data_IF_489357629981
#
_entry.id   IF_489357629981
#
_cell.length_a   1.000
_cell.length_b   1.000
_cell.length_c   1.000
_cell.angle_alpha   90.00
_cell.angle_beta   90.00
_cell.angle_gamma   90.00
#
_symmetry.space_group_name_H-M   'P 1'
#
loop_
_entity.id
_entity.type
_entity.pdbx_description
1 polymer ?
#
# COMPACT_ATOMS: atom_id res chain seq x y z
N UNK A 1 -7.72 -52.26 62.26
CA UNK A 1 -7.65 -50.77 62.36
C UNK A 1 -6.69 -50.02 61.42
N UNK A 2 -6.92 -49.96 60.14
CA UNK A 2 -6.00 -49.01 59.61
C UNK A 2 -6.83 -47.37 58.62
N UNK A 3 -6.54 -46.41 59.09
CA UNK A 3 -7.07 -45.12 58.60
C UNK A 3 -6.32 -45.11 57.40
N UNK A 4 -7.10 -45.39 56.17
CA UNK A 4 -6.96 -44.76 54.80
C UNK A 4 -7.07 -42.93 54.62
N UNK A 5 -5.74 -42.50 54.42
CA UNK A 5 -5.33 -40.84 54.16
C UNK A 5 -5.97 -40.80 52.90
N UNK A 6 -7.24 -40.15 52.87
CA UNK A 6 -7.77 -39.71 51.57
C UNK A 6 -6.94 -38.41 50.91
N UNK A 7 -5.73 -38.42 49.70
CA UNK A 7 -4.92 -37.79 48.99
C UNK A 7 -6.08 -36.65 48.22
N UNK A 8 -6.44 -35.62 47.99
CA UNK A 8 -7.08 -34.34 47.39
C UNK A 8 -6.13 -33.97 45.81
N UNK A 9 -6.29 -33.94 45.06
CA UNK A 9 -5.32 -33.51 44.49
C UNK A 9 -5.73 -31.58 44.23
N UNK A 10 -4.75 -30.85 44.83
CA UNK A 10 -4.73 -29.70 44.74
C UNK A 10 -4.80 -29.18 43.43
N UNK A 11 -5.75 -28.80 42.73
CA UNK A 11 -5.73 -28.05 41.05
C UNK A 11 -5.47 -26.75 41.65
N UNK A 12 -4.18 -26.51 41.03
CA UNK A 12 -3.90 -25.18 40.92
C UNK A 12 -4.15 -24.60 39.20
N UNK A 13 -5.04 -23.99 39.20
CA UNK A 13 -5.51 -23.46 38.42
C UNK A 13 -4.70 -22.52 37.71
N UNK A 14 -3.98 -22.34 37.04
CA UNK A 14 -2.89 -21.65 35.97
C UNK A 14 -3.91 -20.23 35.61
N UNK A 15 -4.05 -18.87 36.15
CA UNK A 15 -4.85 -18.36 35.80
C UNK A 15 -4.73 -18.34 34.40
N UNK A 16 -5.73 -18.17 33.68
CA UNK A 16 -6.21 -18.12 32.24
C UNK A 16 -5.31 -16.30 32.00
N UNK A 17 -4.53 -16.05 31.10
CA UNK A 17 -3.89 -14.93 31.17
C UNK A 17 -4.78 -14.40 30.33
N UNK A 18 -5.31 -13.45 30.70
CA UNK A 18 -6.18 -12.58 29.81
C UNK A 18 -5.68 -11.95 28.92
N UNK A 19 -5.36 -12.85 27.78
CA UNK A 19 -4.97 -11.55 26.46
C UNK A 19 -5.86 -10.21 25.79
N UNK A 20 -5.13 -9.12 26.59
CA UNK A 20 -5.45 -8.04 26.16
C UNK A 20 -5.52 -8.07 24.51
N UNK A 21 -7.26 -7.76 23.71
CA UNK A 21 -7.40 -7.58 23.09
C UNK A 21 -6.87 -5.92 22.19
N UNK A 22 -6.08 -6.08 21.60
CA UNK A 22 -5.45 -5.09 20.83
C UNK A 22 -6.10 -4.29 19.79
N UNK A 23 -7.27 -3.31 19.68
CA UNK A 23 -7.61 -2.68 18.98
C UNK A 23 -6.96 -1.65 18.27
N UNK A 24 -7.25 -2.10 17.12
CA UNK A 24 -6.55 -1.52 15.35
C UNK A 24 -7.24 -1.19 14.72
N UNK A 25 -7.49 0.41 14.83
CA UNK A 25 -7.93 1.22 13.16
C UNK A 25 -6.96 1.43 12.13
N UNK A 26 -7.75 1.18 10.80
CA UNK A 26 -7.11 0.71 9.59
C UNK A 26 -7.70 1.96 8.81
N UNK A 27 -6.84 2.91 8.55
CA UNK A 27 -7.46 4.10 7.69
C UNK A 27 -6.93 4.26 5.87
N UNK A 28 -7.57 3.75 4.69
CA UNK A 28 -6.87 3.61 3.71
C UNK A 28 -7.47 4.33 2.68
N UNK A 29 -7.24 4.95 1.80
CA UNK A 29 -7.67 5.46 0.55
C UNK A 29 -7.80 4.89 -0.69
N UNK A 30 -7.50 3.78 -0.70
CA UNK A 30 -7.26 2.82 -2.19
C UNK A 30 -7.11 1.23 -1.87
N UNK A 31 -7.54 0.12 -2.47
CA UNK A 31 -7.32 -1.21 -2.37
C UNK A 31 -6.26 -1.39 -2.33
N UNK A 32 -4.87 -1.09 -2.95
CA UNK A 32 -3.63 -1.35 -2.25
C UNK A 32 -2.37 -0.71 -1.09
N UNK A 33 -3.43 0.56 -0.78
CA UNK A 33 -3.57 0.99 0.55
C UNK A 33 -3.45 0.56 1.57
N UNK A 34 -5.45 -0.31 1.57
CA UNK A 34 -5.81 -1.18 2.24
C UNK A 34 -4.92 -2.54 2.75
N UNK A 35 -4.96 -3.32 1.61
CA UNK A 35 -4.04 -4.84 1.65
C UNK A 35 -3.03 -4.17 2.65
N UNK A 36 -2.06 -2.80 2.65
CA UNK A 36 -1.10 -2.55 3.17
C UNK A 36 -1.02 -2.58 4.50
N UNK A 37 -2.04 -1.82 4.53
CA UNK A 37 -2.50 -1.24 6.05
C UNK A 37 -2.98 -2.47 6.99
N UNK A 38 -3.65 -3.43 6.27
CA UNK A 38 -4.27 -4.23 7.35
C UNK A 38 -3.68 -5.13 7.72
N UNK A 39 -2.77 -5.53 6.23
CA UNK A 39 -1.59 -7.00 6.79
C UNK A 39 -0.55 -6.23 7.85
N UNK A 40 0.25 -5.00 7.77
CA UNK A 40 0.97 -4.11 8.11
C UNK A 40 0.54 -4.12 10.08
N UNK A 41 -1.00 -3.80 10.06
CA UNK A 41 -1.34 -4.22 11.56
C UNK A 41 -1.04 -5.20 11.97
N UNK A 42 -1.40 -6.31 11.41
CA UNK A 42 -1.09 -8.09 11.65
C UNK A 42 0.36 -7.82 12.05
N UNK A 43 1.23 -7.60 11.28
CA UNK A 43 2.71 -7.76 11.23
C UNK A 43 3.13 -6.99 12.33
N UNK A 44 2.39 -6.15 12.84
CA UNK A 44 3.59 -5.04 13.65
C UNK A 44 2.68 -5.34 14.92
N UNK A 45 1.50 -6.14 15.40
CA UNK A 45 1.58 -5.84 16.53
C UNK A 45 2.26 -6.80 17.27
N UNK A 46 1.88 -6.40 18.83
CA UNK A 46 3.32 -7.07 19.84
C UNK A 46 2.80 -8.77 19.85
N UNK A 47 3.19 -9.46 20.01
CA UNK A 47 3.43 -10.95 20.14
C UNK A 47 2.21 -11.07 20.91
N UNK A 48 1.45 -12.68 21.10
CA UNK A 48 0.46 -12.85 21.70
C UNK A 48 -0.73 -12.10 21.78
N UNK A 49 -1.05 -10.88 20.86
CA UNK A 49 -2.10 -9.76 20.99
C UNK A 49 -2.94 -10.72 20.49
N UNK A 50 -4.48 -10.19 21.11
CA UNK A 50 -5.72 -10.86 19.98
C UNK A 50 -5.64 -9.66 19.29
N UNK A 51 -5.95 -9.73 18.11
CA UNK A 51 -5.83 -8.12 17.50
C UNK A 51 -7.69 -8.23 17.05
N UNK A 52 -8.43 -6.67 16.95
CA UNK A 52 -9.51 -6.80 16.92
C UNK A 52 -9.08 -5.35 15.57
N UNK A 53 -9.83 -5.91 14.48
CA UNK A 53 -9.27 -4.86 12.84
C UNK A 53 -10.41 -4.25 12.79
N UNK A 54 -10.72 -2.78 12.82
CA UNK A 54 -11.64 -1.71 12.22
C UNK A 54 -10.58 -1.36 10.94
N UNK A 55 -11.88 -1.71 9.77
CA UNK A 55 -11.14 -0.87 8.81
C UNK A 55 -12.31 0.25 7.99
N UNK A 56 -11.54 1.53 7.55
CA UNK A 56 -12.20 2.87 6.97
C UNK A 56 -11.56 3.14 5.57
N UNK A 57 -12.52 3.05 4.80
CA UNK A 57 -12.16 3.53 3.55
C UNK A 57 -12.58 5.01 3.33
N UNK A 58 -11.54 5.47 3.25
CA UNK A 58 -11.26 7.60 3.04
C UNK A 58 -12.20 7.40 1.74
N UNK A 59 -13.44 8.38 1.53
CA UNK A 59 -14.34 8.41 0.38
C UNK A 59 -13.81 9.48 -0.52
N UNK A 60 -13.65 8.95 -1.29
CA UNK A 60 -12.63 9.61 -2.81
C UNK A 60 -12.63 9.01 -3.92
N UNK A 61 -12.09 9.53 -4.93
CA UNK A 61 -11.55 9.03 -5.57
C UNK A 61 -11.16 7.55 -5.87
N UNK A 62 -10.21 7.17 -5.54
CA UNK A 62 -9.65 6.22 -5.28
C UNK A 62 -10.65 4.86 -4.43
N UNK A 63 -11.25 5.60 -3.86
CA UNK A 63 -12.20 4.12 -3.11
C UNK A 63 -12.38 3.02 -3.89
N UNK A 64 -11.84 1.83 -3.20
CA UNK A 64 -12.14 0.68 -3.85
C UNK A 64 -12.98 0.07 -3.98
N UNK A 65 -13.72 -0.44 -5.19
CA UNK A 65 -15.28 -1.23 -4.90
C UNK A 65 -14.74 -2.83 -4.76
N UNK A 66 -16.17 -3.42 -4.22
CA UNK A 66 -16.15 -4.53 -3.22
C UNK A 66 -15.01 -5.62 -4.25
N UNK A 67 -15.69 -5.66 -5.66
CA UNK A 67 -14.17 -6.71 -6.16
C UNK A 67 -12.88 -6.56 -6.32
N UNK A 68 -12.37 -5.46 -6.08
CA UNK A 68 -11.38 -4.77 -5.47
C UNK A 68 -11.03 -5.49 -3.96
N UNK A 69 -11.49 -5.26 -3.28
CA UNK A 69 -11.26 -5.32 -2.07
C UNK A 69 -11.70 -6.95 -1.54
N UNK A 70 -12.31 -8.12 -2.72
CA UNK A 70 -12.36 -9.37 -2.59
C UNK A 70 -11.04 -9.77 -3.14
N UNK A 71 -10.42 -9.09 -4.32
CA UNK A 71 -9.46 -9.44 -4.89
C UNK A 71 -8.20 -9.16 -3.94
N UNK A 72 -8.18 -8.43 -3.37
CA UNK A 72 -6.99 -8.18 -2.21
C UNK A 72 -7.04 -8.69 -1.22
N UNK A 73 -8.44 -9.82 -0.66
CA UNK A 73 -7.72 -10.96 0.52
C UNK A 73 -8.14 -10.66 1.88
N UNK A 74 -7.71 -9.31 2.12
CA UNK A 74 -7.39 -9.26 3.68
C UNK A 74 -8.49 -8.71 4.29
N UNK A 75 -9.18 -9.59 5.41
CA UNK A 75 -10.41 -9.00 6.45
C UNK A 75 -10.09 -8.54 7.19
N UNK A 76 -10.81 -7.58 7.58
CA UNK A 76 -11.35 -7.22 8.89
C UNK A 76 -12.32 -7.63 9.70
N UNK A 77 -12.24 -7.15 10.97
CA UNK A 77 -14.07 -6.92 11.83
C UNK A 77 -14.76 -6.35 11.20
N UNK A 78 -14.96 -5.07 10.91
CA UNK A 78 -15.66 -4.49 10.66
C UNK A 78 -14.81 -3.64 9.13
N UNK A 79 -15.34 -2.81 8.43
CA UNK A 79 -14.67 -2.39 6.88
C UNK A 79 -15.97 -1.58 7.02
N UNK A 80 -15.65 -0.21 7.02
CA UNK A 80 -16.62 1.09 6.38
C UNK A 80 -16.26 2.18 5.20
N UNK A 81 -16.93 2.71 4.64
CA UNK A 81 -16.47 3.97 3.97
C UNK A 81 -17.16 5.14 5.05
N UNK A 82 -15.96 6.28 5.42
CA UNK A 82 -15.71 7.15 5.68
C UNK A 82 -15.55 8.22 5.17
N UNK A 83 -15.84 9.83 5.73
CA UNK A 83 -14.71 11.32 5.04
C UNK A 83 -14.08 10.84 6.21
N UNK A 84 -12.82 12.20 5.53
CA UNK A 84 -11.95 12.51 6.78
C UNK A 84 -12.10 12.98 8.49
N UNK A 85 -13.46 13.79 8.17
CA UNK A 85 -14.10 14.32 9.19
C UNK A 85 -15.09 13.33 10.04
N UNK A 86 -15.58 12.31 9.45
CA UNK A 86 -16.75 11.36 10.14
C UNK A 86 -15.38 10.45 10.60
N UNK A 87 -14.44 10.32 10.41
CA UNK A 87 -13.25 9.41 10.81
C UNK A 87 -12.40 9.84 12.26
N UNK A 88 -12.45 11.43 12.06
CA UNK A 88 -11.80 12.15 13.50
C UNK A 88 -12.77 11.90 14.68
N UNK A 89 -14.41 12.22 14.07
CA UNK A 89 -15.25 12.26 15.59
C UNK A 89 -14.88 10.55 16.10
N UNK A 90 -14.96 9.45 15.04
CA UNK A 90 -14.81 8.18 16.09
C UNK A 90 -13.44 8.02 16.71
N UNK A 91 -12.21 8.57 15.98
CA UNK A 91 -11.00 9.09 17.26
C UNK A 91 -11.18 9.71 17.97
N UNK A 92 -12.45 10.30 17.92
CA UNK A 92 -11.86 11.20 19.24
C UNK A 92 -12.87 10.61 20.28
N UNK A 93 -14.06 9.80 19.64
CA UNK A 93 -14.33 9.08 20.38
C UNK A 93 -16.19 9.75 21.54
N UNK A 94 -16.16 9.21 22.40
CA UNK A 94 -17.37 9.89 23.09
C UNK A 94 -16.55 10.96 24.27
N UNK A 95 -16.91 12.39 24.34
CA UNK A 95 -16.44 12.91 25.45
C UNK A 95 -15.94 12.57 26.99
N UNK A 96 -17.08 11.27 27.22
CA UNK A 96 -16.80 10.74 28.52
C UNK A 96 -16.23 9.70 28.65
N UNK A 97 -15.51 9.19 27.70
CA UNK A 97 -14.74 7.87 27.43
C UNK A 97 -13.58 8.16 28.26
N UNK A 98 -12.71 7.53 29.32
CA UNK A 98 -11.01 8.11 29.92
C UNK A 98 -10.27 6.96 28.77
N UNK A 99 -11.00 6.09 28.05
CA UNK A 99 -10.06 5.41 27.21
C UNK A 99 -10.12 5.55 25.60
N UNK A 100 -9.00 5.22 25.00
CA UNK A 100 -9.49 5.78 23.58
C UNK A 100 -9.95 4.97 22.90
N UNK A 101 -10.91 4.84 22.15
CA UNK A 101 -11.38 3.79 20.91
C UNK A 101 -10.55 2.44 20.12
N UNK A 102 -9.52 3.40 20.38
CA UNK A 102 -8.42 2.30 19.85
C UNK A 102 -7.31 2.19 20.80
N UNK A 103 -6.10 1.48 20.43
CA UNK A 103 -5.40 1.47 20.89
C UNK A 103 -3.90 2.04 19.50
N UNK A 104 -4.02 1.17 18.59
CA UNK A 104 -3.10 1.42 17.61
C UNK A 104 -3.97 2.36 16.29
N UNK A 105 -3.67 3.45 15.23
CA UNK A 105 -4.18 3.87 14.30
C UNK A 105 -3.58 3.65 13.31
N UNK A 106 -3.52 3.23 12.06
CA UNK A 106 -2.66 3.00 10.74
C UNK A 106 -3.12 3.87 9.78
N UNK A 107 -2.47 4.86 9.62
CA UNK A 107 -2.41 6.07 8.62
C UNK A 107 -1.74 5.32 6.81
N UNK A 108 -2.71 4.52 6.50
CA UNK A 108 -2.35 4.37 4.81
C UNK A 108 -2.76 5.07 3.77
N UNK A 109 -2.55 6.00 3.41
CA UNK A 109 -3.27 7.53 2.76
C UNK A 109 -1.91 7.67 1.84
N UNK A 110 -2.41 8.54 1.32
CA UNK A 110 -1.49 9.33 0.07
C UNK A 110 -1.18 10.62 1.11
N UNK A 111 0.14 11.44 0.72
CA UNK A 111 0.99 12.20 1.54
C UNK A 111 0.25 13.20 2.23
N UNK A 112 -0.68 13.82 1.45
CA UNK A 112 -1.57 15.08 1.94
C UNK A 112 -2.58 14.54 2.76
N UNK A 113 -3.10 13.34 2.40
CA UNK A 113 -4.20 12.68 3.40
C UNK A 113 -3.66 12.56 4.82
N UNK A 114 -2.79 11.78 4.61
CA UNK A 114 -1.39 11.33 6.21
C UNK A 114 -1.95 13.01 7.02
N UNK A 115 -1.29 14.13 6.56
CA UNK A 115 -0.90 15.57 7.02
C UNK A 115 -1.87 16.12 7.43
N UNK A 116 -3.22 15.65 6.53
CA UNK A 116 -4.93 16.36 7.16
C UNK A 116 -5.13 15.29 7.95
N UNK A 117 -4.83 14.00 8.19
CA UNK A 117 -5.36 13.18 9.56
C UNK A 117 -4.56 13.62 10.73
N UNK A 118 -3.41 13.75 10.33
CA UNK A 118 -2.28 13.76 11.68
C UNK A 118 -2.70 15.43 12.01
N UNK A 119 -2.69 16.37 11.63
CA UNK A 119 -3.59 17.66 12.49
C UNK A 119 -4.46 17.45 12.93
N UNK A 120 -5.79 16.73 11.88
CA UNK A 120 -7.15 16.45 12.61
C UNK A 120 -7.11 15.19 14.12
N UNK A 121 -6.56 14.52 14.17
CA UNK A 121 -5.79 13.58 15.18
C UNK A 121 -5.59 14.55 16.18
N UNK A 122 -4.08 15.05 15.79
CA UNK A 122 -3.77 16.33 16.83
C UNK A 122 -4.79 17.08 17.32
N UNK A 123 -5.62 17.87 17.05
CA UNK A 123 -6.69 18.66 17.45
C UNK A 123 -7.67 18.12 18.26
N UNK A 124 -8.28 16.64 18.00
CA UNK A 124 -9.16 15.67 18.59
C UNK A 124 -8.56 15.02 19.84
N UNK A 125 -7.27 14.72 19.76
CA UNK A 125 -6.84 14.38 20.96
C UNK A 125 -5.59 15.15 22.08
N UNK A 126 -5.45 16.67 21.41
CA UNK A 126 -4.80 18.15 22.15
C UNK A 126 -5.07 17.84 23.66
N UNK A 127 -6.37 17.51 24.46
CA UNK A 127 -6.78 17.79 25.51
C UNK A 127 -6.70 16.13 26.29
N UNK A 128 -6.21 15.26 25.95
CA UNK A 128 -5.94 13.49 26.05
C UNK A 128 -4.68 13.40 27.19
N UNK A 129 -4.68 12.83 28.21
CA UNK A 129 -3.34 12.63 28.74
C UNK A 129 -3.09 10.74 27.75
N UNK A 130 -3.87 10.06 27.57
CA UNK A 130 -3.60 9.17 26.79
C UNK A 130 -4.19 9.19 25.07
N UNK A 131 -3.30 8.78 23.85
CA UNK A 131 -3.92 8.42 22.66
C UNK A 131 -3.30 7.07 22.64
N UNK A 132 -3.84 7.07 21.48
CA UNK A 132 -3.67 5.76 20.32
C UNK A 132 -1.85 6.28 19.69
N UNK A 133 -1.50 4.95 19.33
CA UNK A 133 -0.30 5.11 18.84
C UNK A 133 -0.49 4.98 17.09
N UNK A 134 0.10 6.49 16.79
CA UNK A 134 0.17 6.56 15.28
C UNK A 134 0.59 5.93 14.53
N UNK A 135 0.72 5.34 13.38
CA UNK A 135 1.73 4.73 12.43
C UNK A 135 1.33 5.41 11.06
N UNK A 136 2.20 5.36 10.31
CA UNK A 136 2.16 5.41 8.54
C UNK A 136 3.52 4.83 8.33
N UNK A 137 3.48 4.52 6.73
CA UNK A 137 4.36 4.43 5.88
C UNK A 137 4.40 4.79 4.80
N UNK A 138 5.35 4.22 3.54
CA UNK A 138 4.73 3.52 2.40
C UNK A 138 4.22 2.47 1.62
N UNK A 139 3.20 2.60 0.82
CA UNK A 139 2.85 1.30 0.58
C UNK A 139 3.81 0.65 -0.57
N UNK A 140 4.75 0.96 -1.20
CA UNK A 140 5.41 0.56 -2.02
C UNK A 140 6.85 0.96 -2.02
N UNK A 141 7.53 0.84 -3.55
CA UNK A 141 8.68 1.58 -3.55
C UNK A 141 8.62 2.85 -4.30
N UNK A 142 9.38 3.72 -3.43
CA UNK A 142 9.25 4.80 -3.86
C UNK A 142 10.42 5.71 -4.25
N UNK A 143 9.68 6.05 -5.69
CA UNK A 143 10.54 6.61 -7.14
C UNK A 143 10.74 8.00 -6.74
N UNK A 144 9.20 9.06 -6.60
CA UNK A 144 9.31 10.00 -6.45
C UNK A 144 9.42 11.15 -5.51
N UNK A 145 9.40 12.50 -5.73
CA UNK A 145 8.87 13.24 -4.40
C UNK A 145 9.27 12.95 -3.32
N UNK A 146 10.48 11.92 -2.72
CA UNK A 146 10.55 11.61 -1.19
C UNK A 146 10.17 12.45 -0.64
N UNK A 147 11.50 13.51 -0.38
CA UNK A 147 10.89 14.45 0.54
C UNK A 147 9.99 15.23 0.62
N UNK A 148 8.92 15.28 0.22
CA UNK A 148 8.00 16.05 0.72
C UNK A 148 6.98 14.96 0.95
N UNK A 149 6.98 13.73 0.30
CA UNK A 149 5.79 12.90 0.85
C UNK A 149 6.53 11.79 1.99
N UNK A 150 7.56 12.43 2.59
CA UNK A 150 7.88 12.13 4.16
C UNK A 150 8.11 12.89 5.39
N UNK A 151 7.78 14.33 5.04
CA UNK A 151 7.67 15.80 5.52
C UNK A 151 5.95 15.69 5.94
N UNK A 152 5.34 14.88 5.27
CA UNK A 152 3.81 14.90 5.43
C UNK A 152 3.57 14.05 5.82
N UNK A 153 4.40 12.45 6.08
CA UNK A 153 4.46 11.86 7.35
C UNK A 153 4.94 11.90 8.71
N UNK A 154 5.51 12.75 8.61
CA UNK A 154 6.40 13.15 9.57
C UNK A 154 5.29 13.80 11.01
N UNK A 155 5.43 13.63 12.38
CA UNK A 155 4.74 13.61 13.23
C UNK A 155 3.84 12.73 13.60
N UNK A 156 3.83 11.33 12.88
CA UNK A 156 3.59 9.97 13.30
C UNK A 156 4.26 9.24 14.08
N UNK A 157 3.90 8.56 15.14
CA UNK A 157 4.43 7.61 16.21
C UNK A 157 5.89 6.85 15.66
N UNK A 158 5.29 6.72 14.57
CA UNK A 158 5.92 5.29 13.52
C UNK A 158 5.84 5.88 12.27
N UNK A 159 6.97 5.82 11.36
CA UNK A 159 7.32 5.67 9.88
C UNK A 159 7.23 4.74 9.18
N UNK A 160 6.99 3.96 8.58
CA UNK A 160 8.00 2.83 8.63
C UNK A 160 8.21 2.84 6.93
N UNK A 161 9.21 2.35 7.22
CA UNK A 161 10.28 1.98 5.64
C UNK A 161 10.61 0.69 5.43
N UNK A 162 9.71 0.26 3.86
CA UNK A 162 9.78 -1.17 3.60
C UNK A 162 10.79 -1.90 3.39
N UNK A 163 12.07 -1.72 3.45
CA UNK A 163 13.44 -1.91 3.31
C UNK A 163 14.63 -0.91 4.27
N UNK A 164 15.37 -1.37 4.40
CA UNK A 164 16.77 -0.88 4.92
C UNK A 164 17.17 0.28 3.92
N UNK A 165 17.28 0.19 2.73
CA UNK A 165 17.25 1.63 1.57
C UNK A 165 16.55 2.42 1.96
N UNK A 166 15.09 1.65 2.04
CA UNK A 166 14.28 3.20 2.21
C UNK A 166 14.56 3.96 3.97
N UNK A 167 14.61 3.13 4.76
CA UNK A 167 15.20 3.17 5.88
C UNK A 167 16.44 4.55 6.18
N UNK A 168 17.30 4.29 5.82
CA UNK A 168 18.61 5.11 5.61
C UNK A 168 17.93 6.37 4.63
N UNK A 169 17.47 6.34 3.82
CA UNK A 169 16.95 7.66 2.62
C UNK A 169 16.07 8.05 3.64
N UNK A 170 15.25 7.92 4.30
CA UNK A 170 14.26 8.32 4.95
C UNK A 170 14.37 9.07 6.43
N UNK A 171 15.96 8.73 7.12
CA UNK A 171 16.53 9.17 8.04
C UNK A 171 17.31 10.46 7.25
N UNK A 172 18.10 10.02 6.46
CA UNK A 172 18.58 11.21 5.23
C UNK A 172 17.69 12.28 4.77
N UNK A 173 16.20 12.46 4.64
CA UNK A 173 15.42 13.34 4.53
C UNK A 173 15.53 13.86 5.83
N UNK A 174 14.85 13.80 6.71
CA UNK A 174 14.42 14.09 7.77
C UNK A 174 15.79 15.02 8.36
N UNK A 175 16.93 14.11 8.46
CA UNK A 175 17.92 15.08 9.29
C UNK A 175 18.64 16.00 8.62
N UNK A 176 17.97 15.77 6.99
CA UNK A 176 18.88 16.83 5.96
C UNK A 176 18.24 17.86 6.51
N UNK A 177 16.83 18.02 6.78
CA UNK A 177 15.69 19.66 7.24
C UNK A 177 15.75 19.69 8.48
N UNK A 178 16.24 19.05 9.26
CA UNK A 178 16.31 19.22 10.99
C UNK A 178 15.46 18.91 11.87
N UNK A 179 14.50 17.73 11.01
CA UNK A 179 13.49 17.17 11.60
C UNK A 179 14.16 16.00 12.30
N UNK A 180 13.19 15.65 13.31
CA UNK A 180 13.56 14.01 14.29
C UNK A 180 13.04 12.80 13.24
N UNK A 181 14.29 12.03 13.01
CA UNK A 181 14.36 11.27 12.07
C UNK A 181 14.22 9.68 13.54
N UNK A 182 13.73 9.79 14.80
CA UNK A 182 13.74 8.61 15.45
C UNK A 182 11.78 8.07 15.44
N UNK A 183 11.23 8.62 14.54
CA UNK A 183 10.03 7.82 13.94
C UNK A 183 10.40 6.22 12.92
N UNK A 184 11.45 6.81 12.06
CA UNK A 184 11.50 5.99 11.20
C UNK A 184 12.50 4.75 11.92
N UNK A 185 10.93 3.61 11.21
CA UNK A 185 11.37 2.01 11.22
C UNK A 185 11.70 1.52 10.52
N UNK A 186 12.32 0.64 10.34
CA UNK A 186 12.72 -0.53 9.59
C UNK A 186 11.58 -1.79 9.28
N UNK A 187 11.38 -1.87 8.54
CA UNK A 187 10.66 -3.05 8.20
C UNK A 187 10.68 -3.65 7.08
N UNK A 188 9.98 -4.80 6.11
CA UNK A 188 9.68 -4.89 4.85
C UNK A 188 8.24 -4.96 4.42
N UNK A 189 7.81 -5.12 2.90
CA UNK A 189 6.47 -5.19 2.86
C UNK A 189 5.71 -6.10 3.07
N UNK A 190 4.58 -5.81 3.78
CA UNK A 190 3.83 -6.36 4.58
C UNK A 190 3.12 -7.61 3.86
N UNK A 191 3.26 -7.38 2.59
CA UNK A 191 2.60 -8.58 1.68
C UNK A 191 3.59 -9.52 0.69
N UNK A 192 4.72 -9.55 0.97
CA UNK A 192 5.96 -10.71 1.02
C UNK A 192 5.33 -12.23 1.78
N UNK A 193 5.27 -13.18 -0.09
CA UNK A 193 4.58 -14.24 0.91
C UNK A 193 4.56 -15.14 -0.18
N UNK A 194 3.82 -16.36 -0.22
CA UNK A 194 3.62 -17.63 -0.66
C UNK A 194 5.03 -18.35 -1.02
N UNK A 195 4.32 -19.20 -1.75
CA UNK A 195 5.45 -20.59 -1.95
C UNK A 195 6.79 -20.63 -2.87
N UNK A 196 8.15 -21.01 -2.24
CA UNK A 196 9.20 -20.90 -3.18
C UNK A 196 8.33 -21.34 -4.51
N UNK A 197 9.83 -20.56 -5.77
CA UNK A 197 9.50 -20.57 -7.15
C UNK A 197 9.95 -22.36 -7.60
N UNK A 198 8.92 -22.62 -8.13
CA UNK A 198 9.18 -23.97 -9.08
C UNK A 198 8.62 -24.01 -10.39
N UNK A 199 9.64 -24.82 -11.28
CA UNK A 199 8.95 -24.62 -12.67
C UNK A 199 7.92 -24.89 -13.09
N UNK A 200 6.54 -24.78 -14.40
CA UNK A 200 5.73 -24.80 -14.45
C UNK A 200 5.90 -25.33 -16.11
N UNK A 201 4.93 -26.17 -16.34
CA UNK A 201 4.65 -26.70 -17.17
C UNK A 201 3.01 -26.30 -18.05
N UNK A 202 2.86 -25.82 -18.94
CA UNK A 202 3.63 -24.36 -19.83
C UNK A 202 4.58 -23.80 -19.26
N UNK A 203 5.80 -22.96 -19.65
CA UNK A 203 6.51 -22.22 -19.34
C UNK A 203 5.19 -20.85 -19.19
N UNK A 204 5.36 -20.17 -18.30
CA UNK A 204 4.57 -18.82 -18.02
C UNK A 204 5.54 -18.12 -17.99
N UNK A 205 5.65 -16.61 -18.59
CA UNK A 205 5.66 -15.66 -18.84
C UNK A 205 4.88 -14.39 -18.47
N UNK A 206 4.82 -13.90 -17.39
CA UNK A 206 3.83 -12.73 -17.03
C UNK A 206 4.32 -10.98 -17.01
N UNK A 207 3.85 -10.59 -17.77
CA UNK A 207 4.30 -9.00 -17.70
C UNK A 207 3.27 -8.39 -16.48
N UNK A 208 3.68 -7.87 -15.80
CA UNK A 208 2.85 -6.56 -14.75
C UNK A 208 2.64 -5.46 -14.34
N UNK A 209 1.84 -5.13 -15.46
CA UNK A 209 1.83 -3.73 -15.97
C UNK A 209 1.03 -2.76 -15.06
N UNK A 210 1.71 -1.92 -14.90
CA UNK A 210 1.61 -0.34 -14.36
C UNK A 210 0.38 0.53 -14.83
N UNK A 211 -0.59 1.06 -13.88
CA UNK A 211 -1.46 1.80 -14.47
C UNK A 211 -0.98 3.47 -15.92
N UNK A 212 -0.01 3.89 -15.11
CA UNK A 212 0.36 4.82 -15.25
C UNK A 212 2.15 4.93 -15.87
N UNK A 213 2.26 3.78 -15.81
CA UNK A 213 3.98 3.42 -16.23
C UNK A 213 3.87 2.64 -17.37
N UNK A 214 4.69 2.76 -18.73
CA UNK A 214 4.69 4.20 -19.08
C UNK A 214 3.32 5.03 -19.14
N UNK A 215 3.58 6.06 -19.41
CA UNK A 215 2.20 6.97 -19.42
C UNK A 215 2.12 7.11 -21.34
N UNK A 216 3.39 7.63 -21.92
CA UNK A 216 2.76 7.77 -23.35
C UNK A 216 2.26 6.67 -24.24
N UNK A 217 1.16 6.59 -24.81
CA UNK A 217 0.52 5.77 -25.71
C UNK A 217 1.96 4.83 -27.04
N UNK A 218 2.91 5.59 -27.52
CA UNK A 218 3.78 5.03 -28.05
C UNK A 218 4.66 3.77 -27.07
N UNK A 219 5.24 3.88 -25.54
CA UNK A 219 5.52 2.98 -25.15
C UNK A 219 4.78 2.19 -24.44
N UNK A 220 3.41 2.65 -24.34
CA UNK A 220 2.60 1.74 -24.18
C UNK A 220 2.52 0.56 -25.55
N UNK A 221 2.14 1.11 -26.33
CA UNK A 221 2.04 0.42 -27.42
C UNK A 221 3.28 -0.84 -28.08
N UNK A 222 4.48 -0.12 -27.68
CA UNK A 222 5.74 -0.78 -27.54
C UNK A 222 5.49 -2.20 -26.89
N UNK A 223 5.83 -1.59 -25.92
CA UNK A 223 5.63 -2.97 -24.82
C UNK A 223 4.73 -4.35 -25.33
N UNK A 224 3.19 -3.92 -25.35
CA UNK A 224 2.47 -4.48 -25.74
C UNK A 224 2.98 -5.39 -27.18
N UNK A 225 3.45 -5.03 -27.65
CA UNK A 225 3.66 -5.28 -29.29
C UNK A 225 4.86 -6.46 -28.97
N UNK A 226 6.04 -5.93 -28.42
CA UNK A 226 7.12 -6.50 -27.39
C UNK A 226 6.60 -8.16 -27.27
N UNK A 227 5.83 -7.94 -26.26
CA UNK A 227 5.10 -9.25 -25.44
C UNK A 227 4.31 -9.70 -26.45
N UNK A 228 3.44 -9.52 -27.17
CA UNK A 228 3.26 -10.32 -28.44
C UNK A 228 3.89 -11.24 -29.03
N UNK A 229 4.98 -10.06 -29.44
CA UNK A 229 6.20 -10.44 -30.13
C UNK A 229 6.72 -12.13 -29.48
N UNK A 230 7.18 -12.10 -28.38
CA UNK A 230 7.82 -12.89 -27.55
C UNK A 230 6.53 -14.10 -27.41
N UNK A 231 5.38 -13.88 -27.24
CA UNK A 231 3.97 -14.61 -27.30
C UNK A 231 4.62 -15.81 -28.29
N UNK A 232 4.58 -15.05 -29.84
CA UNK A 232 4.98 -15.57 -30.74
C UNK A 232 5.82 -16.64 -31.41
N UNK A 233 6.94 -16.12 -30.76
CA UNK A 233 8.30 -16.51 -30.94
C UNK A 233 8.50 -17.78 -30.11
N UNK A 234 7.76 -17.96 -28.95
CA UNK A 234 7.89 -18.97 -27.76
C UNK A 234 6.14 -19.59 -27.82
N UNK A 235 5.99 -19.79 -28.97
CA UNK A 235 3.84 -20.92 -28.93
C UNK A 235 4.09 -21.53 -27.37
N UNK A 236 4.99 -22.44 -27.21
CA UNK A 236 5.06 -23.68 -26.09
C UNK A 236 4.96 -22.83 -24.91
N UNK A 237 4.75 -21.22 -24.69
CA UNK A 237 5.00 -20.58 -23.17
C UNK A 237 3.54 -20.01 -23.01
N UNK A 238 3.00 -20.01 -22.18
CA UNK A 238 2.12 -18.87 -21.84
C UNK A 238 2.42 -17.46 -21.46
N UNK A 239 1.88 -16.50 -21.92
CA UNK A 239 2.31 -15.22 -22.01
C UNK A 239 0.63 -14.32 -21.17
N UNK A 240 1.47 -13.77 -20.18
CA UNK A 240 0.53 -13.37 -19.39
C UNK A 240 0.73 -11.78 -19.38
N UNK A 241 -0.50 -11.33 -19.74
CA UNK A 241 -0.59 -9.59 -19.38
C UNK A 241 -1.42 -9.20 -18.08
N UNK A 242 -0.65 -8.99 -16.96
CA UNK A 242 -1.49 -9.10 -15.81
C UNK A 242 -1.59 -7.25 -15.55
N UNK A 243 -3.08 -7.33 -15.50
CA UNK A 243 -3.69 -5.41 -15.18
C UNK A 243 -3.94 -5.68 -13.48
N UNK A 244 -4.33 -4.77 -13.49
CA UNK A 244 -4.43 -4.11 -12.16
C UNK A 244 -6.11 -4.06 -12.13
N UNK A 245 -7.05 -3.21 -13.26
CA UNK A 245 -7.73 -2.96 -12.73
C UNK A 245 -8.51 -3.12 -14.18
N UNK A 246 -10.25 -3.65 -14.11
CA UNK A 246 -11.00 -3.89 -14.97
C UNK A 246 -11.13 -2.07 -15.32
N UNK A 247 -11.63 -2.28 -16.81
CA UNK A 247 -12.24 -0.69 -17.38
C UNK A 247 -13.37 -0.56 -16.29
N UNK A 248 -13.40 0.91 -15.75
CA UNK A 248 -14.38 1.45 -15.11
C UNK A 248 -13.92 1.36 -13.51
N UNK A 249 -13.00 0.65 -13.17
CA UNK A 249 -12.45 0.61 -11.64
C UNK A 249 -11.31 1.85 -11.49
N UNK A 250 -11.70 1.75 -9.83
CA UNK A 250 -10.52 3.16 -9.51
C UNK A 250 -9.19 2.58 -9.70
N UNK A 251 -8.47 3.52 -9.47
CA UNK A 251 -6.75 3.11 -9.25
C UNK A 251 -6.01 4.44 -8.70
N UNK A 252 -5.73 4.88 -8.25
CA UNK A 252 -4.57 5.68 -7.10
C UNK A 252 -4.41 6.83 -8.56
N UNK A 253 -3.73 5.91 -9.22
CA UNK A 253 -3.28 6.31 -10.60
C UNK A 253 -4.39 6.40 -11.53
N UNK A 254 -4.65 7.62 -12.53
CA UNK A 254 -5.58 7.62 -13.55
C UNK A 254 -4.94 6.94 -14.74
N UNK A 255 -5.53 5.94 -15.49
CA UNK A 255 -4.99 4.91 -16.50
C UNK A 255 -5.57 5.20 -17.71
N UNK A 256 -5.14 6.71 -18.10
CA UNK A 256 -5.68 7.38 -19.61
C UNK A 256 -5.32 6.26 -20.72
N UNK A 257 -4.82 5.38 -20.84
CA UNK A 257 -4.39 4.65 -21.65
C UNK A 257 -4.73 3.01 -21.81
N UNK A 258 -5.52 2.34 -21.31
CA UNK A 258 -5.73 0.88 -20.76
C UNK A 258 -4.94 0.14 -21.86
N UNK A 259 -4.47 -1.23 -21.14
CA UNK A 259 -3.63 -1.98 -22.54
C UNK A 259 -5.19 -3.01 -22.62
N UNK A 260 -6.32 -2.71 -22.33
CA UNK A 260 -7.54 -3.56 -22.35
C UNK A 260 -7.78 -3.30 -23.91
N UNK A 261 -7.64 -1.47 -24.23
CA UNK A 261 -7.97 -0.92 -25.29
C UNK A 261 -7.19 -1.13 -26.74
N UNK A 262 -5.81 -0.73 -26.29
CA UNK A 262 -4.53 -1.25 -26.95
C UNK A 262 -4.82 -2.62 -27.87
N UNK A 263 -4.72 -3.48 -26.89
CA UNK A 263 -4.69 -4.94 -27.48
C UNK A 263 -6.08 -5.04 -28.33
N UNK A 264 -7.36 -4.85 -28.60
CA UNK A 264 -8.17 -4.68 -29.48
C UNK A 264 -7.81 -4.55 -30.78
N UNK A 265 -6.84 -3.95 -31.03
CA UNK A 265 -6.54 -3.55 -32.40
C UNK A 265 -4.76 -4.29 -32.60
N UNK A 266 -5.01 -5.52 -32.49
CA UNK A 266 -3.38 -6.75 -32.21
C UNK A 266 -4.30 -7.38 -32.40
N UNK A 267 -4.19 -8.31 -33.58
CA UNK A 267 -4.41 -9.64 -33.65
C UNK A 267 -3.05 -10.43 -32.26
N UNK A 268 -3.60 -11.14 -31.26
CA UNK A 268 -3.08 -11.63 -30.38
C UNK A 268 -3.05 -13.19 -30.30
N UNK A 269 -1.90 -13.88 -30.48
CA UNK A 269 -1.80 -15.05 -30.30
C UNK A 269 -2.48 -15.88 -29.03
N UNK A 270 -2.72 -17.44 -29.76
CA UNK A 270 -3.56 -18.14 -28.73
C UNK A 270 -2.83 -18.29 -27.53
N UNK A 271 -1.25 -18.32 -27.16
CA UNK A 271 -1.24 -18.61 -25.84
C UNK A 271 -0.59 -17.23 -24.69
N UNK A 272 -1.44 -16.10 -25.47
CA UNK A 272 -1.40 -14.61 -25.06
C UNK A 272 -3.19 -14.15 -24.48
N UNK A 273 -2.85 -14.06 -22.78
CA UNK A 273 -4.19 -13.46 -22.35
C UNK A 273 -3.90 -12.31 -21.35
N UNK A 274 -4.87 -11.92 -20.88
CA UNK A 274 -4.70 -10.18 -20.17
C UNK A 274 -5.54 -10.81 -18.81
N UNK A 275 -5.19 -10.61 -17.52
CA UNK A 275 -5.23 -11.55 -16.74
C UNK A 275 -5.38 -10.39 -15.83
N UNK A 276 -6.34 -10.46 -14.60
CA UNK A 276 -6.94 -9.63 -13.46
C UNK A 276 -6.32 -10.82 -12.20
N UNK A 277 -6.91 -10.61 -11.13
CA UNK A 277 -6.70 -11.08 -9.61
C UNK A 277 -6.03 -10.49 -9.18
N UNK A 278 -5.90 -11.47 -7.47
CA UNK A 278 -4.58 -11.15 -6.31
C UNK A 278 -3.24 -11.21 -7.11
N UNK A 279 -2.29 -10.74 -7.14
CA UNK A 279 -0.71 -11.00 -7.73
C UNK A 279 0.02 -12.19 -7.13
N UNK A 280 -0.55 -12.53 -5.94
CA UNK A 280 0.17 -13.78 -5.39
C UNK A 280 -0.52 -14.96 -5.83
N UNK A 281 -1.99 -14.98 -6.23
CA UNK A 281 -2.13 -16.47 -7.09
C UNK A 281 -1.55 -16.47 -8.56
N UNK A 282 -1.29 -14.90 -9.36
CA UNK A 282 -0.61 -15.10 -10.82
C UNK A 282 1.01 -15.45 -10.35
N UNK A 283 1.18 -14.91 -9.38
CA UNK A 283 2.97 -15.43 -9.03
C UNK A 283 3.02 -16.95 -8.59
N UNK A 284 1.92 -17.55 -8.04
CA UNK A 284 1.84 -19.10 -7.85
C UNK A 284 2.65 -19.58 -9.33
N UNK A 285 2.04 -19.54 -10.65
CA UNK A 285 2.01 -20.16 -11.63
C UNK A 285 2.97 -19.35 -12.53
N UNK A 286 3.78 -18.78 -12.17
CA UNK A 286 4.67 -17.57 -12.86
C UNK A 286 6.26 -18.21 -13.04
N UNK A 287 6.64 -18.69 -14.46
CA UNK A 287 7.88 -18.64 -14.40
C UNK A 287 9.14 -17.63 -14.60
N UNK A 288 8.42 -16.52 -14.91
CA UNK A 288 9.36 -15.24 -15.58
C UNK A 288 8.41 -14.00 -15.15
N UNK A 289 8.68 -13.04 -14.17
CA UNK A 289 8.21 -11.90 -14.05
C UNK A 289 8.48 -11.19 -14.67
N UNK A 290 8.23 -9.93 -15.51
CA UNK A 290 8.67 -9.00 -16.22
C UNK A 290 7.90 -7.91 -15.84
N UNK A 291 8.31 -6.48 -16.14
CA UNK A 291 7.71 -5.20 -15.55
C UNK A 291 8.88 -4.30 -15.85
N UNK A 292 7.95 -3.42 -16.28
CA UNK A 292 9.14 -1.81 -16.01
C UNK A 292 9.56 -1.45 -14.24
N UNK A 293 8.98 -1.30 -13.77
CA UNK A 293 8.88 -1.15 -12.00
C UNK A 293 7.91 -1.61 -11.24
N UNK A 294 6.83 -2.50 -11.26
CA UNK A 294 6.12 -2.36 -10.67
C UNK A 294 6.33 -3.13 -9.23
N UNK A 295 6.00 -3.20 -8.20
CA UNK A 295 6.55 -3.48 -6.47
C UNK A 295 6.29 -4.92 -6.37
N UNK A 296 5.66 -5.76 -7.58
CA UNK A 296 5.61 -7.21 -7.70
C UNK A 296 6.85 -8.03 -8.47
N UNK A 297 7.86 -7.10 -8.59
CA UNK A 297 9.19 -7.77 -9.10
C UNK A 297 9.62 -7.92 -7.23
N UNK A 298 9.82 -7.33 -6.10
CA UNK A 298 9.49 -7.65 -5.11
C UNK A 298 8.82 -8.88 -4.16
N UNK A 299 7.63 -8.79 -4.44
CA UNK A 299 7.09 -10.11 -4.17
C UNK A 299 7.85 -11.78 -5.23
N UNK A 300 8.05 -11.27 -6.44
CA UNK A 300 8.78 -11.81 -7.25
C UNK A 300 10.02 -13.17 -7.02
N UNK A 301 11.03 -11.86 -6.75
CA UNK A 301 11.99 -12.27 -5.93
C UNK A 301 12.09 -12.42 -4.45
N UNK A 302 11.33 -12.18 -4.10
CA UNK A 302 11.17 -12.81 -2.56
C UNK A 302 10.43 -14.45 -2.41
N UNK A 303 9.75 -14.42 -4.04
CA UNK A 303 9.85 -16.11 -4.02
C UNK A 303 10.61 -16.87 -4.60
N UNK A 304 11.87 -16.14 -5.22
CA UNK A 304 13.04 -16.69 -6.34
C UNK A 304 12.54 -17.00 -7.40
N UNK A 305 11.29 -16.41 -7.99
CA UNK A 305 10.68 -16.08 -8.86
C UNK A 305 11.56 -15.74 -10.01
N UNK A 306 12.58 -16.17 -11.25
CA UNK A 306 13.37 -15.13 -12.04
C UNK A 306 12.54 -14.18 -12.55
N UNK A 307 13.20 -12.65 -12.48
CA UNK A 307 12.60 -11.60 -12.36
C UNK A 307 13.18 -10.59 -13.20
N UNK A 308 12.71 -10.29 -14.14
CA UNK A 308 13.03 -8.55 -15.51
C UNK A 308 12.60 -7.26 -15.29
N UNK A 309 13.39 -6.55 -15.04
CA UNK A 309 13.15 -5.33 -14.95
C UNK A 309 13.55 -4.66 -16.51
N UNK A 310 12.46 -4.27 -17.23
CA UNK A 310 12.92 -3.66 -18.79
C UNK A 310 13.42 -2.56 -18.75
N UNK A 311 14.78 -2.06 -19.54
CA UNK A 311 15.30 -1.41 -20.30
C UNK A 311 15.08 -0.67 -21.21
N UNK A 312 14.34 -1.33 -22.43
CA UNK A 312 13.98 -0.66 -23.41
C UNK A 312 13.71 0.20 -23.41
N UNK A 313 12.67 1.13 -22.98
CA UNK A 313 12.00 2.74 -22.49
C UNK A 313 13.58 3.32 -21.98
N UNK A 314 14.58 2.90 -21.27
CA UNK A 314 15.84 3.53 -21.24
C UNK A 314 15.61 3.10 -19.46
N UNK A 315 16.82 3.78 -18.81
CA UNK A 315 16.81 3.78 -17.33
C UNK A 315 16.39 4.90 -16.84
N UNK A 316 15.55 5.67 -16.29
CA UNK A 316 14.59 7.02 -16.08
C UNK A 316 13.86 7.00 -14.90
N UNK A 317 13.83 7.94 -13.95
CA UNK A 317 13.20 8.38 -12.77
C UNK A 317 11.51 8.03 -12.92
N UNK A 318 10.92 8.83 -14.24
CA UNK A 318 9.77 8.59 -14.50
C UNK A 318 9.30 7.29 -15.12
N UNK A 319 10.33 6.37 -15.03
CA UNK A 319 10.02 5.01 -15.18
C UNK A 319 9.98 3.96 -13.73
N UNK A 320 10.58 5.07 -12.69
CA UNK A 320 11.07 4.22 -11.85
C UNK A 320 11.91 3.15 -11.72
N UNK A 321 12.08 2.92 -12.96
CA UNK A 321 13.17 1.30 -13.34
C UNK A 321 14.58 2.03 -12.80
N UNK A 322 15.20 2.98 -12.24
CA UNK A 322 16.51 3.43 -11.61
C UNK A 322 16.58 2.79 -10.62
N UNK A 323 15.41 2.58 -9.93
CA UNK A 323 15.33 1.99 -8.57
C UNK A 323 16.24 0.61 -8.41
N UNK A 324 16.05 -0.03 -9.59
CA UNK A 324 16.73 -1.12 -9.64
C UNK A 324 18.05 -1.57 -10.22
N UNK A 325 19.03 -0.19 -10.77
CA UNK A 325 19.92 -0.22 -10.89
C UNK A 325 21.01 -0.88 -9.53
N UNK A 326 22.14 -1.94 -9.81
CA UNK A 326 22.42 -3.19 -9.22
C UNK A 326 22.06 -4.14 -8.89
N UNK A 327 20.51 -4.26 -9.24
CA UNK A 327 19.88 -5.52 -8.66
C UNK A 327 19.99 -6.70 -9.70
N UNK A 328 20.70 -7.07 -10.55
CA UNK A 328 21.09 -8.14 -11.41
C UNK A 328 19.66 -8.53 -12.51
N UNK A 329 18.91 -7.71 -12.26
CA UNK A 329 16.96 -8.03 -12.77
C UNK A 329 17.31 -6.95 -14.12
N UNK A 330 17.71 -6.68 -14.57
CA UNK A 330 18.10 -5.05 -15.87
C UNK A 330 17.89 -6.18 -16.88
N UNK A 331 17.02 -5.91 -18.05
CA UNK A 331 17.30 -6.51 -19.04
C UNK A 331 16.21 -5.95 -20.22
N UNK A 332 16.74 -6.26 -21.69
CA UNK A 332 15.75 -5.61 -22.51
C UNK A 332 14.96 -6.74 -22.90
N UNK A 333 13.84 -6.54 -23.56
CA UNK A 333 12.88 -7.75 -24.30
C UNK A 333 14.12 -8.89 -25.63
N UNK A 334 15.17 -7.56 -26.60
CA UNK A 334 15.87 -8.70 -27.00
C UNK A 334 16.87 -9.49 -26.68
N UNK A 335 17.51 -9.32 -24.94
CA UNK A 335 17.74 -10.26 -23.91
C UNK A 335 17.06 -11.30 -23.90
N UNK A 336 16.10 -11.44 -23.20
CA UNK A 336 14.99 -12.18 -22.87
C UNK A 336 14.67 -13.37 -24.40
N UNK A 337 14.89 -13.06 -25.42
CA UNK A 337 14.17 -13.51 -26.99
C UNK A 337 15.61 -14.24 -27.14
N UNK A 338 16.95 -14.03 -26.61
CA UNK A 338 18.13 -14.35 -26.77
C UNK A 338 18.45 -15.20 -25.63
N UNK A 339 17.51 -15.39 -24.92
CA UNK A 339 17.65 -16.57 -23.60
C UNK A 339 18.20 -16.09 -22.58
N UNK A 340 18.36 -14.76 -22.67
CA UNK A 340 19.04 -14.14 -21.08
C UNK A 340 18.40 -14.60 -19.97
N UNK A 341 18.67 -14.76 -18.67
CA UNK A 341 18.44 -15.90 -17.64
C UNK A 341 19.13 -14.21 -16.78
N UNK A 342 17.81 -13.58 -15.45
CA UNK A 342 18.01 -12.83 -15.14
C UNK A 342 19.10 -13.33 -13.73
N UNK A 343 19.80 -12.39 -13.17
CA UNK A 343 20.45 -13.13 -11.96
C UNK A 343 20.50 -12.07 -11.19
N UNK A 344 19.67 -12.22 -10.06
CA UNK A 344 19.88 -11.18 -8.84
C UNK A 344 20.79 -11.23 -7.57
N UNK A 345 21.32 -9.99 -8.03
CA UNK A 345 22.42 -9.43 -7.28
C UNK A 345 21.31 -9.83 -5.52
N UNK A 346 22.09 -10.55 -4.60
CA UNK A 346 21.69 -11.04 -3.05
C UNK A 346 22.05 -10.19 -2.41
N UNK A 347 23.11 -9.01 -2.45
CA UNK A 347 22.92 -7.99 -1.22
C UNK A 347 21.89 -7.03 -1.89
N UNK A 348 21.71 -6.74 -3.22
CA UNK A 348 20.15 -5.52 -3.33
C UNK A 348 19.68 -6.07 -2.52
N UNK A 349 18.94 -7.38 -2.91
CA UNK A 349 17.91 -8.12 -2.76
C UNK A 349 17.66 -7.80 -1.16
N UNK A 350 18.53 -8.36 -0.38
CA UNK A 350 18.68 -8.03 1.28
C UNK A 350 17.99 -6.70 1.71
N UNK A 351 19.14 -5.57 0.84
CA UNK A 351 18.57 -4.22 1.34
C UNK A 351 17.47 -3.68 1.08
N UNK A 352 16.58 -4.56 -0.03
CA UNK A 352 15.18 -4.12 -0.38
C UNK A 352 13.93 -4.85 0.56
N UNK A 353 14.67 -5.41 1.70
CA UNK A 353 13.87 -6.41 2.64
C UNK A 353 13.40 -7.26 1.94
N UNK A 354 13.47 -7.96 1.11
CA UNK A 354 13.57 -9.38 0.60
C UNK A 354 13.90 -10.35 0.82
N UNK A 355 13.74 -10.60 2.12
CA UNK A 355 14.25 -11.86 2.61
C UNK A 355 14.22 -13.33 1.49
N UNK A 356 15.46 -13.77 0.92
CA UNK A 356 15.16 -14.62 0.05
C UNK A 356 15.68 -16.09 1.50
N UNK A 357 15.88 -16.08 2.50
CA UNK A 357 16.57 -16.76 3.28
C UNK A 357 16.01 -16.61 4.54
N UNK A 358 14.94 -16.72 5.10
CA UNK A 358 14.18 -16.83 6.12
C UNK A 358 14.00 -15.39 7.51
N UNK A 359 14.59 -14.56 7.07
CA UNK A 359 14.75 -13.18 8.00
C UNK A 359 13.32 -12.77 7.87
N UNK A 360 12.35 -12.84 6.71
CA UNK A 360 10.85 -12.08 6.92
C UNK A 360 10.14 -11.84 7.61
N UNK A 361 10.11 -13.08 8.62
CA UNK A 361 8.92 -12.99 9.73
C UNK A 361 9.93 -11.58 11.07
N UNK A 362 11.07 -11.82 10.89
CA UNK A 362 12.04 -11.21 12.31
C UNK A 362 12.07 -9.72 11.54
N UNK A 363 11.36 -9.29 10.18
CA UNK A 363 11.90 -7.94 9.80
C UNK A 363 11.00 -6.66 10.78
N UNK A 364 9.64 -7.78 11.19
CA UNK A 364 8.88 -6.84 12.03
C UNK A 364 9.55 -6.93 13.28
N UNK A 365 10.68 -7.15 14.20
CA UNK A 365 10.69 -7.71 15.68
C UNK A 365 10.35 -5.88 16.11
N UNK A 366 11.63 -5.29 15.19
CA UNK A 366 11.80 -3.59 15.66
C UNK A 366 10.39 -3.07 16.00
N UNK A 367 10.17 -3.13 14.77
CA UNK A 367 8.41 -2.21 14.89
C UNK A 367 7.02 -2.74 16.01
N UNK A 368 7.44 -4.03 16.13
CA UNK A 368 6.51 -4.60 17.29
C UNK A 368 7.02 -4.27 18.68
N UNK A 369 8.34 -4.36 19.01
CA UNK A 369 9.33 -3.82 19.92
C UNK A 369 8.95 -2.24 20.96
N UNK A 370 8.85 -1.24 19.82
CA UNK A 370 8.88 -0.36 19.56
C UNK A 370 7.04 0.04 20.21
N UNK A 371 6.25 -0.44 19.52
CA UNK A 371 4.56 -0.13 19.51
C UNK A 371 4.66 -0.79 21.03
N UNK A 372 4.92 -1.58 21.49
CA UNK A 372 4.72 -2.40 23.08
C UNK A 372 5.26 -1.00 23.72
N UNK A 373 6.37 -0.44 23.61
CA UNK A 373 7.05 0.40 24.38
C UNK A 373 5.69 1.86 24.08
N UNK A 374 5.55 2.00 23.66
CA UNK A 374 4.73 3.20 22.76
C UNK A 374 3.28 3.52 23.72
N UNK A 375 2.80 2.00 23.43
CA UNK A 375 1.48 1.22 23.90
C UNK A 375 1.26 1.59 25.59
N UNK A 376 3.20 1.59 26.04
CA UNK A 376 3.03 1.57 27.66
C UNK A 376 3.78 2.46 28.23
N UNK A 377 3.38 3.66 27.08
CA UNK A 377 3.77 5.03 27.35
C UNK A 377 3.12 6.39 27.50
N UNK A 378 3.10 7.24 28.13
CA UNK A 378 1.88 8.45 27.61
C UNK A 378 2.99 8.84 26.44
N UNK A 379 1.96 9.31 25.36
CA UNK A 379 2.63 10.05 24.21
C UNK A 379 2.35 11.39 23.77
N UNK A 380 3.23 12.17 23.83
CA UNK A 380 2.99 13.39 23.63
C UNK A 380 1.77 14.03 22.39
N UNK A 381 1.65 15.09 22.54
CA UNK A 381 0.55 15.77 20.98
C UNK A 381 1.42 15.20 20.05
N UNK A 382 0.71 15.09 18.37
CA UNK A 382 1.33 14.79 17.83
C UNK A 382 1.79 15.85 17.24
N UNK A 383 3.23 15.76 16.26
CA UNK A 383 3.62 17.45 16.14
C UNK A 383 4.37 17.21 14.46
N UNK A 384 2.91 17.65 13.43
CA UNK A 384 3.35 17.79 11.91
C UNK A 384 4.60 18.47 11.76
N UNK A 385 5.50 18.28 10.55
CA UNK A 385 6.49 19.06 10.06
C UNK A 385 5.92 20.71 9.41
N UNK A 386 4.75 20.40 8.87
CA UNK A 386 4.24 21.21 7.99
C UNK A 386 2.98 21.78 8.95
N UNK A 387 3.32 23.36 9.27
CA UNK A 387 2.11 24.00 10.13
C UNK A 387 1.71 25.22 9.54
N UNK A 388 0.95 26.05 9.87
CA UNK A 388 0.06 27.63 8.89
C UNK A 388 1.41 28.33 9.28
N UNK A 389 2.49 28.03 9.80
CA UNK A 389 3.41 29.29 10.09
C UNK A 389 4.45 28.74 8.90
N UNK A 390 5.14 27.45 9.31
CA UNK A 390 6.19 27.25 8.57
C UNK A 390 5.84 26.51 6.95
N UNK A 391 4.50 26.39 6.34
CA UNK A 391 3.61 26.25 4.63
C UNK A 391 2.61 26.96 4.87
N UNK A 392 2.52 27.97 4.97
CA UNK A 392 1.21 29.22 5.06
C UNK A 392 0.00 28.80 3.56
N UNK A 393 1.17 28.91 2.18
CA UNK A 393 0.69 28.18 1.06
C UNK A 393 0.04 27.30 0.55
N UNK A 394 0.70 26.47 1.39
CA UNK A 394 0.92 24.69 1.39
C UNK A 394 -0.52 23.78 1.98
N UNK A 395 -0.12 23.88 3.39
CA UNK A 395 -1.37 23.32 4.30
C UNK A 395 -2.10 23.13 4.30
N UNK A 396 -2.80 25.23 4.23
CA UNK A 396 -4.16 25.14 4.25
C UNK A 396 -5.13 24.11 3.27
N UNK A 397 -4.28 24.37 1.65
CA UNK A 397 -4.96 23.83 0.76
C UNK A 397 -4.88 22.32 1.06
N UNK A 398 -4.39 21.32 1.78
CA UNK A 398 -4.52 19.78 1.85
C UNK A 398 -5.62 20.01 2.66
N UNK A 399 -5.82 20.76 4.05
CA UNK A 399 -6.29 20.55 5.02
C UNK A 399 -8.13 20.65 4.61
N UNK A 400 -7.90 21.77 3.59
CA UNK A 400 -9.41 22.36 3.16
C UNK A 400 -9.91 21.35 2.19
N UNK A 401 -9.10 20.14 1.33
CA UNK A 401 -9.54 19.08 0.69
C UNK A 401 -10.26 17.46 1.73
N UNK A 402 -9.91 18.32 2.81
CA UNK A 402 -10.26 16.91 3.95
C UNK A 402 -11.15 17.61 4.90
N UNK A 403 -12.27 19.06 4.35
CA UNK A 403 -12.61 19.70 5.24
C UNK A 403 -12.64 19.93 6.65
N UNK A 404 -10.89 20.54 6.56
CA UNK A 404 -10.37 20.97 8.09
C UNK A 404 -9.99 22.03 7.65
N UNK A 405 -9.88 22.90 8.64
CA UNK A 405 -9.54 24.37 9.32
C UNK A 405 -8.04 24.35 9.33
N UNK A 406 -7.16 25.22 9.54
CA UNK A 406 -6.14 25.68 9.84
C UNK A 406 -5.53 24.58 11.21
N UNK A 407 -6.40 24.63 11.91
CA UNK A 407 -6.02 24.40 13.06
C UNK A 407 -6.07 22.49 13.10
N UNK A 408 -6.95 22.35 12.47
CA UNK A 408 -7.52 20.60 11.94
C UNK A 408 -8.71 20.47 12.54
N UNK A 409 -9.26 21.22 13.05
CA UNK A 409 -10.70 21.29 13.28
C UNK A 409 -11.86 20.94 12.06
N UNK A 410 -12.78 20.05 12.25
CA UNK A 410 -13.50 20.05 11.27
C UNK A 410 -14.54 21.82 11.13
N UNK A 411 -14.39 21.69 9.15
CA UNK A 411 -14.73 23.41 8.94
C UNK A 411 -16.28 23.20 9.15
N UNK A 412 -17.05 23.78 9.56
CA UNK A 412 -18.38 24.36 9.52
C UNK A 412 -18.93 23.91 8.34
N UNK A 413 -20.37 23.05 8.52
CA UNK A 413 -21.18 22.24 7.56
C UNK A 413 -19.95 21.00 6.64
N UNK A 414 -19.03 20.80 7.13
CA UNK A 414 -18.26 19.54 6.75
C UNK A 414 -19.43 18.23 6.83
N UNK A 415 -19.25 17.55 5.56
CA UNK A 415 -20.21 16.50 5.51
C UNK A 415 -20.21 15.32 6.61
N UNK A 416 -21.07 15.57 7.43
CA UNK A 416 -21.50 14.15 8.10
C UNK A 416 -22.36 12.62 7.41
N UNK A 417 -21.71 12.13 7.97
CA UNK A 417 -22.73 10.85 7.54
C UNK A 417 -24.69 11.40 7.94
N UNK A 418 -24.91 11.13 7.37
CA UNK A 418 -26.79 11.00 7.33
C UNK A 418 -27.19 9.85 7.18
N UNK A 419 -27.59 8.80 7.89
CA UNK A 419 -28.05 7.69 7.97
C UNK A 419 -27.25 7.22 6.60
N UNK A 420 -27.33 5.74 5.86
CA UNK A 420 -26.39 4.78 5.71
C UNK A 420 -26.90 5.09 4.15
N UNK A 421 -26.28 5.68 3.10
CA UNK A 421 -26.48 6.05 1.65
C UNK A 421 -27.93 5.35 0.95
N UNK A 422 -29.41 5.80 0.86
CA UNK A 422 -30.21 5.03 0.25
C UNK A 422 -29.60 4.16 -0.80
N UNK A 423 -29.85 3.07 -1.39
CA UNK A 423 -29.53 2.36 -2.33
C UNK A 423 -30.07 3.37 -3.63
N UNK A 424 -30.84 4.46 -3.95
CA UNK A 424 -30.45 5.21 -5.27
C UNK A 424 -29.44 6.14 -4.83
N UNK A 425 -29.01 7.00 -4.41
CA UNK A 425 -28.24 7.87 -3.72
C UNK A 425 -26.61 7.08 -4.13
N UNK A 426 -26.54 5.64 -3.62
CA UNK A 426 -25.74 4.73 -4.00
C UNK A 426 -25.13 4.35 -5.94
N UNK A 427 -26.16 4.39 -6.34
CA UNK A 427 -26.25 4.05 -7.54
C UNK A 427 -25.85 5.41 -8.35
N UNK A 428 -26.91 6.15 -7.92
CA UNK A 428 -26.57 8.28 -8.35
C UNK A 428 -24.78 8.26 -8.09
N UNK A 429 -24.22 7.96 -7.30
CA UNK A 429 -22.70 7.80 -6.74
C UNK A 429 -21.87 7.19 -8.04
N UNK A 430 -22.37 5.90 -7.61
CA UNK A 430 -21.48 5.18 -8.79
C UNK A 430 -21.59 5.61 -10.65
N UNK A 431 -22.74 5.82 -10.90
CA UNK A 431 -23.13 6.86 -11.94
C UNK A 431 -22.28 7.31 -12.30
N UNK A 432 -22.13 9.05 -11.12
CA UNK A 432 -21.37 9.70 -11.43
C UNK A 432 -19.93 9.77 -11.55
N UNK A 433 -19.38 8.82 -10.45
CA UNK A 433 -17.69 8.03 -10.43
C UNK A 433 -17.94 7.45 -12.14
N UNK A 434 -18.42 6.68 -12.58
CA UNK A 434 -18.40 6.12 -14.00
C UNK A 434 -18.30 7.08 -15.11
N UNK A 435 -19.05 7.95 -15.06
CA UNK A 435 -19.41 9.33 -16.00
C UNK A 435 -18.50 10.51 -15.65
N UNK A 436 -17.70 10.45 -14.51
CA UNK A 436 -16.31 11.28 -14.52
C UNK A 436 -15.22 10.52 -15.56
N UNK A 437 -14.91 9.42 -15.13
CA UNK A 437 -13.71 9.05 -15.26
C UNK A 437 -13.88 8.37 -17.43
N UNK A 438 -15.21 8.60 -17.85
CA UNK A 438 -15.14 8.27 -19.21
C UNK A 438 -14.99 9.37 -19.53
N UNK A 439 -15.02 10.73 -19.38
CA UNK A 439 -14.57 11.88 -19.59
C UNK A 439 -13.00 12.09 -19.53
N UNK A 440 -12.62 11.69 -18.73
CA UNK A 440 -11.02 11.81 -18.17
C UNK A 440 -10.69 11.00 -18.93
N UNK A 441 -10.69 9.66 -19.27
CA UNK A 441 -10.33 8.51 -20.16
C UNK A 441 -10.22 9.30 -21.62
N UNK A 442 -11.36 9.78 -22.23
CA UNK A 442 -11.63 10.29 -23.60
C UNK A 442 -10.95 11.31 -23.95
N UNK A 443 -11.13 12.97 -22.68
CA UNK A 443 -10.35 14.35 -22.86
C UNK A 443 -9.04 14.34 -22.30
N UNK A 444 -8.47 13.59 -21.42
CA UNK A 444 -7.40 14.22 -21.02
C UNK A 444 -6.25 13.85 -21.93
N UNK A 445 -6.18 12.63 -22.73
CA UNK A 445 -5.53 12.04 -23.78
C UNK A 445 -5.54 13.53 -25.14
N UNK A 446 -6.97 13.46 -25.36
CA UNK A 446 -7.10 15.15 -26.61
C UNK A 446 -6.03 16.39 -25.82
N UNK A 447 -6.36 16.66 -24.71
CA UNK A 447 -5.60 18.00 -24.38
C UNK A 447 -4.76 17.62 -24.28
N UNK A 448 -3.99 16.93 -24.01
CA UNK A 448 -2.11 16.15 -24.04
C UNK A 448 -1.82 16.18 -25.55
N UNK A 449 -2.32 16.26 -26.14
CA UNK A 449 -2.44 15.94 -27.77
C UNK A 449 -2.41 17.39 -28.54
N UNK A 450 -3.35 18.69 -27.96
CA UNK A 450 -3.08 19.65 -28.01
C UNK A 450 -1.94 21.17 -27.75
N UNK A 451 -1.53 20.29 -26.61
CA UNK A 451 -0.48 20.66 -25.56
C UNK A 451 0.76 20.46 -25.82
N UNK A 452 1.10 19.01 -26.68
CA UNK A 452 2.15 18.87 -27.45
C UNK A 452 2.55 19.26 -28.70
N UNK A 453 1.61 20.22 -29.24
CA UNK A 453 1.73 20.85 -30.75
C UNK A 453 2.23 22.05 -30.33
#
# INVERSE_FOLDING_TARGET
>A
MGRGAKWLPSVFGVPASTRKTLRIAVLADSDTRWKWGALTASRIAPENSDIRLDGYLLRGRATPTARQLEEVGVRADSLREVTGVEFLRVMDGAADDEEPPYDLVVLSLVGGGVQAMLHGLRNAWGARTRRPVVVTGYVGVVYEKLADGLLLRHGADLVLANSRQDADRFRAVYEGVGADASSVTEVALPFLGGAPYTKHDPYTVVFAAQPSVPDSRKDRTYLLNRLVQHARLHPEREVLLKLRSKPGEHTTHIEELPYQKLAQRIDLPDNFRLVYGNMGEVLDRTDLLVTVSSTAALESLHRRIPTVVLTDLGIREALGNHHFVGSGCLASWDQLDAGHEPSPDAAWVTRQGVAAYGSYETAFDTARDRITKLLAAELPPLDPYYTPVTAPGYLPGILARHHLGPDGAPLPGAPVADKEPSPVRQIVRRAARGAYRHGVQRVAPVIRRMGEL
#
